data_IF_574193411193
#
_entry.id   IF_574193411193
#
_cell.length_a   1.000
_cell.length_b   1.000
_cell.length_c   1.000
_cell.angle_alpha   90.00
_cell.angle_beta   90.00
_cell.angle_gamma   90.00
#
_symmetry.space_group_name_H-M   'P 1'
#
loop_
_entity.id
_entity.type
_entity.pdbx_description
1 polymer ?
#
# COMPACT_ATOMS: atom_id res chain seq x y z
N UNK A 1 -32.49 -72.94 -34.89
CA UNK A 1 -32.09 -71.47 -34.44
C UNK A 1 -31.62 -71.13 -33.10
N UNK A 2 -30.65 -70.75 -32.89
CA UNK A 2 -30.20 -69.87 -31.42
C UNK A 2 -30.39 -68.75 -31.84
N UNK A 3 -31.23 -68.17 -31.04
CA UNK A 3 -31.29 -66.20 -31.08
C UNK A 3 -30.69 -65.79 -30.14
N UNK A 4 -29.28 -65.26 -30.69
CA UNK A 4 -28.05 -64.59 -29.84
C UNK A 4 -28.88 -63.00 -29.19
N UNK A 5 -28.74 -62.83 -27.86
CA UNK A 5 -29.37 -61.46 -27.55
C UNK A 5 -27.99 -60.85 -27.27
N UNK A 6 -27.09 -60.01 -27.47
CA UNK A 6 -26.24 -59.25 -27.05
C UNK A 6 -26.52 -58.15 -25.70
N UNK A 7 -26.01 -58.48 -24.48
CA UNK A 7 -26.32 -57.53 -23.47
C UNK A 7 -25.14 -56.93 -23.46
N UNK A 8 -24.68 -55.36 -23.20
CA UNK A 8 -24.07 -54.79 -23.20
C UNK A 8 -24.17 -53.69 -21.88
N UNK A 9 -22.85 -53.56 -21.16
CA UNK A 9 -22.88 -52.86 -20.06
C UNK A 9 -22.19 -51.63 -20.36
N UNK A 10 -22.53 -50.28 -19.90
CA UNK A 10 -21.21 -49.26 -20.41
C UNK A 10 -20.59 -49.09 -19.13
N UNK A 11 -19.54 -48.49 -19.21
CA UNK A 11 -18.46 -48.17 -18.50
C UNK A 11 -18.81 -46.87 -17.48
N UNK A 12 -18.88 -46.75 -16.29
CA UNK A 12 -19.40 -46.05 -15.32
C UNK A 12 -18.69 -44.42 -15.53
N UNK A 13 -18.76 -43.30 -16.01
CA UNK A 13 -17.86 -42.43 -16.28
C UNK A 13 -17.16 -41.95 -14.49
N UNK A 14 -15.90 -40.75 -14.79
CA UNK A 14 -15.48 -40.11 -13.96
C UNK A 14 -15.26 -38.79 -14.33
N UNK A 15 -14.92 -38.20 -13.06
CA UNK A 15 -14.94 -36.47 -13.02
C UNK A 15 -13.67 -35.97 -12.56
N UNK A 16 -12.76 -35.47 -13.25
CA UNK A 16 -11.71 -34.75 -13.36
C UNK A 16 -11.89 -33.22 -12.60
N UNK A 17 -11.98 -32.52 -11.57
CA UNK A 17 -11.78 -31.14 -11.17
C UNK A 17 -10.27 -30.72 -10.90
N UNK A 18 -9.67 -29.82 -12.03
CA UNK A 18 -8.38 -29.17 -11.78
C UNK A 18 -8.74 -27.33 -11.64
N UNK A 19 -8.07 -27.05 -10.32
CA UNK A 19 -7.69 -26.20 -10.19
C UNK A 19 -6.54 -25.38 -10.48
N UNK A 20 -6.37 -24.15 -11.12
CA UNK A 20 -4.98 -23.48 -11.19
C UNK A 20 -5.18 -21.88 -10.54
N UNK A 21 -3.85 -21.41 -10.30
CA UNK A 21 -3.82 -20.18 -10.07
C UNK A 21 -3.90 -19.29 -11.51
N UNK A 22 -4.86 -18.41 -11.95
CA UNK A 22 -5.54 -17.78 -12.63
C UNK A 22 -3.95 -16.86 -13.72
N UNK A 23 -3.17 -15.96 -13.12
CA UNK A 23 -1.91 -15.48 -14.09
C UNK A 23 -0.74 -16.85 -13.95
N UNK A 24 -0.22 -17.35 -12.81
CA UNK A 24 0.63 -18.37 -13.22
C UNK A 24 0.55 -19.62 -13.55
N UNK A 25 -0.83 -20.08 -13.70
CA UNK A 25 -1.10 -21.34 -14.12
C UNK A 25 -0.48 -22.42 -13.21
N UNK A 26 -0.17 -22.14 -11.89
CA UNK A 26 0.00 -23.16 -11.26
C UNK A 26 -0.98 -23.77 -10.61
N UNK A 27 -0.64 -25.12 -10.08
CA UNK A 27 -1.64 -26.43 -9.45
C UNK A 27 -2.44 -25.51 -8.17
N UNK A 28 -3.68 -25.50 -7.68
CA UNK A 28 -3.79 -25.05 -6.52
C UNK A 28 -4.13 -25.58 -5.50
N UNK A 29 -3.26 -26.38 -4.65
CA UNK A 29 -3.88 -27.70 -3.63
C UNK A 29 -4.66 -26.99 -2.95
N UNK A 30 -5.37 -28.14 -1.56
CA UNK A 30 -6.50 -27.64 -1.26
C UNK A 30 -7.50 -27.16 -0.77
N UNK A 31 -8.01 -26.54 -2.32
CA UNK A 31 -9.11 -25.17 -2.46
C UNK A 31 -10.17 -27.02 -2.23
N UNK A 32 -11.35 -26.09 -1.25
CA UNK A 32 -12.71 -26.85 -1.33
C UNK A 32 -13.25 -26.76 -2.15
N UNK A 33 -13.84 -27.75 -2.45
CA UNK A 33 -15.08 -28.11 -3.84
C UNK A 33 -16.58 -28.82 -3.15
N UNK A 34 -17.71 -28.11 -3.36
CA UNK A 34 -19.03 -28.97 -3.05
C UNK A 34 -19.39 -29.80 -4.27
N UNK A 35 -19.56 -30.55 -4.60
CA UNK A 35 -19.97 -31.45 -5.88
C UNK A 35 -21.23 -32.43 -5.20
N UNK A 36 -22.39 -32.00 -6.33
CA UNK A 36 -23.80 -32.53 -6.07
C UNK A 36 -24.19 -32.91 -7.60
N UNK A 37 -24.83 -33.90 -7.35
CA UNK A 37 -25.50 -34.47 -8.82
C UNK A 37 -27.27 -34.56 -8.73
N UNK A 38 -27.79 -34.21 -9.57
CA UNK A 38 -29.35 -33.84 -9.54
C UNK A 38 -29.69 -32.93 -8.26
N UNK A 39 -28.93 -31.98 -8.27
CA UNK A 39 -29.36 -31.24 -6.91
C UNK A 39 -29.11 -32.28 -5.07
N UNK A 40 -28.39 -32.75 -5.18
CA UNK A 40 -28.10 -33.97 -4.42
C UNK A 40 -26.53 -33.71 -4.05
N UNK A 41 -26.55 -33.60 -2.68
CA UNK A 41 -24.72 -33.00 -2.45
C UNK A 41 -23.97 -34.12 -1.88
N UNK A 42 -23.22 -34.40 -2.76
CA UNK A 42 -22.08 -35.61 -3.10
C UNK A 42 -21.17 -35.54 -1.84
N UNK A 43 -21.10 -34.20 -1.10
CA UNK A 43 -19.81 -33.74 -0.25
C UNK A 43 -19.15 -32.42 -0.61
N UNK A 44 -18.22 -32.55 0.10
CA UNK A 44 -16.97 -31.42 -0.04
C UNK A 44 -16.04 -32.32 -0.24
N UNK A 45 -14.70 -31.83 -1.21
CA UNK A 45 -13.58 -32.58 -1.59
C UNK A 45 -12.55 -31.52 -1.73
N UNK A 46 -11.26 -31.62 -1.38
CA UNK A 46 -10.03 -30.49 -2.02
C UNK A 46 -9.28 -31.21 -2.92
N UNK A 47 -8.87 -30.36 -3.20
CA UNK A 47 -7.50 -30.60 -4.57
C UNK A 47 -6.42 -31.38 -3.64
N UNK A 48 -5.71 -32.52 -4.31
CA UNK A 48 -4.77 -32.46 -3.67
C UNK A 48 -3.42 -32.02 -4.27
N UNK A 49 -2.03 -32.38 -4.38
CA UNK A 49 -0.56 -31.70 -4.29
C UNK A 49 -0.71 -31.08 -5.77
N UNK A 50 -1.00 -31.83 -6.77
CA UNK A 50 -1.60 -31.54 -7.94
C UNK A 50 -2.46 -30.85 -8.47
N UNK A 51 -3.11 -30.37 -7.32
CA UNK A 51 -4.20 -29.72 -7.92
C UNK A 51 -6.04 -30.03 -8.07
N UNK A 52 -5.96 -31.64 -8.06
CA UNK A 52 -7.18 -32.41 -8.78
C UNK A 52 -7.88 -32.82 -7.83
N UNK A 53 -9.39 -32.70 -7.90
CA UNK A 53 -10.02 -33.99 -7.23
C UNK A 53 -9.99 -35.12 -8.59
N UNK A 54 -10.08 -36.47 -8.35
CA UNK A 54 -10.50 -37.45 -8.96
C UNK A 54 -11.61 -38.36 -8.52
N UNK A 55 -12.96 -37.90 -8.95
CA UNK A 55 -13.88 -39.18 -9.00
C UNK A 55 -14.17 -39.98 -9.99
N UNK A 56 -13.97 -41.50 -9.48
CA UNK A 56 -14.59 -42.67 -10.58
C UNK A 56 -15.75 -43.19 -10.12
N UNK A 57 -16.14 -44.17 -11.07
CA UNK A 57 -17.42 -45.21 -11.16
C UNK A 57 -18.49 -44.13 -10.78
N UNK A 58 -18.85 -43.11 -11.37
CA UNK A 58 -19.94 -41.81 -10.99
C UNK A 58 -21.03 -42.63 -12.09
N UNK A 59 -22.33 -42.10 -11.41
CA UNK A 59 -23.67 -42.86 -12.12
C UNK A 59 -23.73 -41.44 -12.83
N UNK A 60 -24.50 -41.96 -14.39
CA UNK A 60 -24.49 -40.77 -15.13
C UNK A 60 -25.80 -39.84 -14.62
N UNK A 61 -25.78 -38.67 -14.98
CA UNK A 61 -26.38 -37.76 -14.82
C UNK A 61 -26.00 -36.35 -14.62
N UNK A 62 -25.98 -35.36 -14.45
CA UNK A 62 -25.79 -33.82 -14.35
C UNK A 62 -25.52 -33.24 -13.06
N UNK A 63 -24.33 -33.07 -12.88
CA UNK A 63 -22.76 -32.91 -11.95
C UNK A 63 -22.92 -31.04 -12.01
N UNK A 64 -22.77 -30.84 -10.44
CA UNK A 64 -22.62 -29.24 -10.33
C UNK A 64 -21.56 -29.21 -9.46
N UNK A 65 -20.43 -28.61 -10.00
CA UNK A 65 -18.91 -28.42 -8.99
C UNK A 65 -19.15 -26.73 -8.66
N UNK A 66 -19.00 -26.43 -7.59
CA UNK A 66 -18.96 -24.97 -7.19
C UNK A 66 -17.82 -24.99 -5.62
N UNK A 67 -16.44 -24.06 -6.20
CA UNK A 67 -15.98 -23.82 -4.72
C UNK A 67 -16.68 -23.04 -3.90
N UNK A 68 -16.01 -23.66 -2.69
CA UNK A 68 -16.57 -23.40 -1.46
C UNK A 68 -15.29 -23.12 -0.49
N UNK A 69 -14.06 -23.18 -0.49
CA UNK A 69 -13.07 -22.49 0.04
C UNK A 69 -11.57 -22.51 -0.53
N UNK A 70 -11.10 -21.21 -0.38
CA UNK A 70 -9.73 -21.10 -1.13
C UNK A 70 -8.52 -21.17 -0.07
N UNK A 71 -7.68 -21.19 -0.39
CA UNK A 71 -6.12 -20.58 0.93
C UNK A 71 -6.26 -18.81 0.81
N UNK A 72 -5.72 -18.69 1.61
CA UNK A 72 -5.61 -16.61 2.18
C UNK A 72 -5.40 -16.19 0.90
N UNK A 73 -4.52 -16.16 0.04
CA UNK A 73 -3.53 -15.12 -0.97
C UNK A 73 -4.43 -15.53 -2.02
N UNK A 74 -5.63 -16.53 -2.44
CA UNK A 74 -6.92 -16.37 -3.32
C UNK A 74 -7.89 -15.92 -3.17
N UNK A 75 -8.92 -15.00 -4.21
CA UNK A 75 -10.24 -14.81 -4.28
C UNK A 75 -10.83 -16.30 -4.62
N UNK A 76 -11.64 -16.76 -3.71
CA UNK A 76 -12.70 -17.77 -4.36
C UNK A 76 -13.53 -17.35 -5.15
N UNK A 77 -13.14 -18.35 -6.26
CA UNK A 77 -14.59 -18.10 -7.36
C UNK A 77 -15.52 -19.43 -7.17
N UNK A 78 -16.74 -18.36 -6.97
CA UNK A 78 -17.81 -19.06 -6.06
C UNK A 78 -18.61 -19.74 -7.43
N UNK A 79 -18.28 -19.42 -8.22
CA UNK A 79 -19.30 -19.22 -10.11
C UNK A 79 -19.26 -21.11 -9.90
N UNK A 80 -20.86 -21.98 -9.89
CA UNK A 80 -20.60 -23.09 -10.32
C UNK A 80 -20.11 -23.14 -11.99
N UNK A 81 -19.78 -24.38 -11.90
CA UNK A 81 -19.93 -25.11 -13.46
C UNK A 81 -20.48 -26.42 -13.31
N UNK A 82 -21.35 -26.88 -14.49
CA UNK A 82 -22.05 -27.79 -14.49
C UNK A 82 -21.68 -28.81 -15.57
N UNK A 83 -21.63 -29.70 -15.58
CA UNK A 83 -21.05 -30.93 -16.34
C UNK A 83 -22.29 -31.98 -16.65
N UNK A 84 -22.69 -32.75 -17.80
CA UNK A 84 -23.60 -33.72 -17.51
C UNK A 84 -22.63 -35.22 -18.08
N UNK A 85 -22.60 -35.88 -17.17
CA UNK A 85 -22.22 -37.27 -17.17
C UNK A 85 -22.72 -38.33 -18.34
N UNK A 86 -22.61 -39.13 -19.03
CA UNK A 86 -23.33 -40.12 -19.61
C UNK A 86 -22.41 -41.50 -19.88
N UNK A 87 -23.24 -42.71 -19.77
CA UNK A 87 -22.49 -43.92 -19.91
C UNK A 87 -21.53 -44.00 -20.89
N UNK A 88 -20.05 -44.22 -20.72
CA UNK A 88 -18.47 -44.60 -21.41
C UNK A 88 -17.83 -43.76 -21.78
N UNK A 89 -18.27 -42.52 -21.33
CA UNK A 89 -17.65 -41.15 -21.00
C UNK A 89 -16.10 -41.27 -20.88
N UNK A 90 -16.01 -42.07 -20.27
CA UNK A 90 -14.36 -41.94 -19.61
C UNK A 90 -14.59 -41.04 -18.76
N UNK A 91 -13.45 -40.52 -18.39
CA UNK A 91 -13.31 -39.32 -17.14
C UNK A 91 -13.71 -37.73 -18.23
N UNK A 92 -14.26 -37.08 -17.82
CA UNK A 92 -14.15 -35.96 -18.20
C UNK A 92 -13.46 -34.34 -16.80
N UNK A 93 -13.42 -33.43 -17.70
CA UNK A 93 -12.86 -32.40 -16.74
C UNK A 93 -13.55 -31.05 -16.59
N UNK A 94 -13.20 -30.54 -15.81
CA UNK A 94 -13.83 -29.19 -15.10
C UNK A 94 -12.26 -28.60 -14.59
N UNK A 95 -12.23 -27.15 -15.53
CA UNK A 95 -10.94 -26.71 -15.14
C UNK A 95 -11.79 -24.88 -14.37
N UNK A 96 -11.13 -24.83 -13.27
CA UNK A 96 -11.10 -23.75 -12.07
C UNK A 96 -9.68 -22.69 -12.20
N UNK A 97 -9.93 -21.70 -12.00
CA UNK A 97 -9.55 -20.13 -12.08
C UNK A 97 -9.75 -19.76 -10.50
N UNK A 98 -8.75 -19.18 -9.68
CA UNK A 98 -8.76 -18.33 -8.93
C UNK A 98 -7.75 -16.96 -9.00
N UNK A 99 -8.19 -16.20 -8.77
CA UNK A 99 -7.60 -14.74 -9.21
C UNK A 99 -6.40 -14.49 -7.65
N UNK A 100 -5.14 -13.84 -7.73
CA UNK A 100 -4.37 -13.55 -6.99
C UNK A 100 -5.28 -12.61 -5.77
N UNK A 101 -4.87 -12.62 -4.62
CA UNK A 101 -5.28 -11.29 -3.98
C UNK A 101 -4.28 -9.95 -4.24
N UNK A 102 -5.02 -8.94 -4.32
CA UNK A 102 -3.68 -7.83 -4.88
C UNK A 102 -2.93 -7.44 -3.31
N UNK A 103 -2.17 -6.45 -3.92
CA UNK A 103 -1.41 -6.06 -3.01
C UNK A 103 -1.30 -4.43 -3.22
N UNK A 104 -0.71 -3.72 -2.08
CA UNK A 104 -0.15 -2.06 -2.24
C UNK A 104 1.29 -2.34 -2.19
N UNK A 105 1.86 -1.59 -3.07
CA UNK A 105 3.32 -1.12 -2.90
C UNK A 105 3.39 0.96 -2.97
N UNK A 106 3.62 1.21 -1.54
CA UNK A 106 3.69 2.78 -1.60
C UNK A 106 5.51 2.86 -1.56
N UNK A 107 5.51 4.02 -2.38
CA UNK A 107 6.93 4.18 -2.00
C UNK A 107 7.05 6.02 -1.82
N UNK A 108 7.63 6.34 -0.38
CA UNK A 108 8.07 7.88 -0.15
C UNK A 108 9.19 8.42 -0.79
N UNK A 109 9.38 9.83 -1.24
CA UNK A 109 10.34 10.58 -1.64
C UNK A 109 10.30 11.62 -1.44
N UNK A 110 11.46 12.27 -1.39
CA UNK A 110 11.60 13.65 -1.61
C UNK A 110 11.48 14.35 -2.66
N UNK A 111 10.53 15.70 -2.80
CA UNK A 111 9.84 15.73 -3.69
C UNK A 111 10.80 16.65 -4.60
N UNK A 112 12.15 16.77 -4.40
CA UNK A 112 13.44 17.77 -4.89
C UNK A 112 14.53 16.14 -5.20
N UNK A 113 14.99 15.67 -4.39
CA UNK A 113 16.31 14.66 -4.42
C UNK A 113 15.92 13.48 -4.80
N UNK A 114 14.53 13.00 -4.74
CA UNK A 114 13.50 11.91 -5.23
C UNK A 114 14.58 10.45 -4.38
N UNK A 115 14.88 11.14 -3.18
CA UNK A 115 15.47 10.12 -2.40
C UNK A 115 14.59 9.72 -1.36
N UNK A 116 14.53 8.03 -1.12
CA UNK A 116 13.39 7.76 -0.19
C UNK A 116 13.94 8.34 1.23
N UNK A 117 12.20 8.81 1.42
CA UNK A 117 12.01 9.08 3.43
C UNK A 117 11.46 8.00 4.24
N UNK A 118 12.07 7.83 4.85
CA UNK A 118 12.16 6.62 5.84
C UNK A 118 11.26 7.57 6.99
N UNK A 119 10.02 6.55 7.79
CA UNK A 119 9.43 6.88 9.36
C UNK A 119 8.21 7.98 8.62
N UNK A 120 7.68 7.75 7.42
CA UNK A 120 6.50 8.69 6.52
C UNK A 120 5.33 7.92 7.38
N UNK A 121 4.47 8.53 7.82
CA UNK A 121 3.27 7.53 8.27
C UNK A 121 1.89 7.40 7.79
N UNK A 122 1.44 6.48 7.19
CA UNK A 122 0.21 6.25 6.87
C UNK A 122 -0.97 5.35 7.11
N UNK A 123 -2.20 5.89 7.14
CA UNK A 123 -3.69 5.19 7.22
C UNK A 123 -4.01 4.34 6.04
N UNK A 124 -4.01 3.34 6.06
CA UNK A 124 -4.46 2.92 4.77
C UNK A 124 -5.70 2.07 5.44
N UNK A 125 -7.11 2.35 4.78
CA UNK A 125 -8.26 1.58 4.97
C UNK A 125 -9.36 1.13 3.40
N UNK A 126 -9.68 0.07 3.31
CA UNK A 126 -10.80 -0.32 2.34
C UNK A 126 -12.10 0.49 2.36
N UNK A 127 -12.25 1.11 1.39
CA UNK A 127 -13.64 2.32 1.33
C UNK A 127 -14.91 1.30 1.77
N UNK A 128 -15.62 1.43 3.03
CA UNK A 128 -16.36 0.79 3.16
C UNK A 128 -16.46 -0.51 3.77
N UNK A 129 -15.34 -0.90 4.28
CA UNK A 129 -15.10 -2.33 4.34
C UNK A 129 -14.37 -2.09 6.20
N UNK A 130 -14.24 -3.15 6.92
CA UNK A 130 -13.62 -2.97 7.81
C UNK A 130 -11.91 -2.95 8.34
N UNK A 131 -11.55 -2.84 6.97
CA UNK A 131 -9.98 -2.72 6.93
C UNK A 131 -9.45 -1.37 7.32
N UNK A 132 -8.90 -1.05 8.40
CA UNK A 132 -8.22 0.38 8.57
C UNK A 132 -6.74 0.23 9.16
N UNK A 133 -5.47 0.20 9.05
CA UNK A 133 -4.32 -0.07 9.54
C UNK A 133 -3.47 1.27 8.97
N UNK A 134 -2.86 1.32 10.25
CA UNK A 134 -1.54 2.30 10.17
C UNK A 134 -0.07 1.79 9.83
N UNK A 135 0.60 2.07 8.99
CA UNK A 135 2.14 1.93 8.34
C UNK A 135 3.03 2.70 8.21
N UNK A 136 4.08 2.72 8.52
CA UNK A 136 4.98 3.82 8.82
C UNK A 136 6.43 2.99 7.72
N UNK A 137 6.39 3.99 6.54
CA UNK A 137 7.95 3.44 5.52
C UNK A 137 9.17 3.40 6.02
N UNK A 138 9.72 2.28 5.78
CA UNK A 138 11.20 1.96 6.12
C UNK A 138 12.22 2.39 5.85
N UNK A 139 13.29 2.07 6.07
CA UNK A 139 14.77 2.41 5.84
C UNK A 139 14.51 2.97 4.19
N UNK A 140 14.25 2.53 3.53
CA UNK A 140 13.86 2.76 1.91
C UNK A 140 12.59 3.18 1.42
N UNK A 141 12.20 3.80 2.52
CA UNK A 141 11.01 5.01 1.94
C UNK A 141 8.98 3.62 1.68
N UNK A 142 9.36 2.71 2.14
CA UNK A 142 8.20 1.66 1.71
C UNK A 142 7.31 1.04 2.19
N UNK A 143 6.14 1.24 1.70
CA UNK A 143 5.46 0.16 2.68
C UNK A 143 5.22 -0.86 1.87
N UNK A 144 5.02 -2.16 2.00
CA UNK A 144 4.65 -3.21 1.14
C UNK A 144 3.11 -3.75 1.87
N UNK A 145 2.22 -4.19 1.01
CA UNK A 145 0.78 -4.74 2.05
C UNK A 145 0.72 -6.11 0.66
N UNK A 146 0.74 -7.32 1.27
CA UNK A 146 -0.43 -8.14 0.31
C UNK A 146 -1.22 -9.05 0.89
N UNK A 147 -1.91 -9.66 -0.01
CA UNK A 147 -2.97 -10.40 0.54
C UNK A 147 -4.46 -9.81 0.58
N UNK A 148 -4.67 -8.44 0.21
CA UNK A 148 -5.65 -7.43 0.45
C UNK A 148 -6.64 -8.08 -0.23
N UNK A 149 -8.15 -7.79 0.05
CA UNK A 149 -8.87 -8.32 -0.52
C UNK A 149 -9.87 -6.82 -1.50
N UNK A 150 -9.73 -7.43 -2.97
CA UNK A 150 -10.44 -6.42 -4.15
C UNK A 150 -10.86 -4.94 -3.14
N UNK A 151 -11.08 -4.13 -4.19
CA UNK A 151 -11.76 -2.75 -3.65
C UNK A 151 -11.37 -1.73 -3.57
N UNK A 152 -11.66 -0.34 -3.13
CA UNK A 152 -11.19 0.53 -3.29
C UNK A 152 -10.52 0.89 -2.19
N UNK A 153 -9.15 0.90 -2.24
CA UNK A 153 -8.25 1.68 -0.65
C UNK A 153 -8.08 3.51 -1.09
N UNK A 154 -8.11 3.77 0.38
CA UNK A 154 -8.13 5.21 0.87
C UNK A 154 -6.44 5.10 0.99
N UNK A 155 -5.79 5.92 1.05
CA UNK A 155 -4.51 5.63 1.57
C UNK A 155 -4.37 7.55 1.88
N UNK A 156 -3.80 7.49 3.16
CA UNK A 156 -3.74 9.36 4.05
C UNK A 156 -2.41 8.97 4.88
N UNK A 157 -1.08 10.14 4.25
CA UNK A 157 0.01 10.63 5.11
C UNK A 157 -0.87 11.19 6.49
N UNK A 158 -0.77 10.67 7.59
CA UNK A 158 -1.03 10.92 8.60
C UNK A 158 0.33 12.24 9.05
N UNK A 159 1.48 11.36 9.22
CA UNK A 159 2.51 12.14 9.68
C UNK A 159 3.64 12.09 8.49
N UNK A 160 4.50 13.57 7.69
CA UNK A 160 5.94 13.53 7.28
C UNK A 160 6.66 13.22 8.22
N UNK A 161 7.81 12.46 7.91
CA UNK A 161 9.00 12.60 8.17
C UNK A 161 9.67 13.76 8.75
N UNK A 162 10.19 14.35 9.95
CA UNK A 162 11.16 14.88 10.64
C UNK A 162 11.35 15.94 9.48
N UNK A 163 11.67 17.15 9.53
CA UNK A 163 12.01 17.90 8.91
C UNK A 163 11.44 18.47 7.24
N UNK A 164 10.28 17.28 7.14
CA UNK A 164 9.33 17.34 5.69
C UNK A 164 7.52 18.15 5.95
N UNK A 165 7.00 18.57 5.04
CA UNK A 165 5.98 18.87 4.77
C UNK A 165 5.16 17.93 4.00
N UNK A 166 3.88 17.62 4.52
CA UNK A 166 2.94 16.70 3.90
C UNK A 166 2.50 17.54 2.46
N UNK A 167 2.55 17.12 1.43
CA UNK A 167 2.44 17.69 0.15
C UNK A 167 0.84 17.37 -0.51
N UNK A 168 0.81 15.80 -0.45
CA UNK A 168 -0.35 15.34 -0.65
C UNK A 168 -0.90 14.06 0.22
N UNK A 169 -2.12 14.96 1.20
CA UNK A 169 -2.41 13.85 2.19
C UNK A 169 -2.97 12.92 2.26
N UNK A 170 -3.97 12.49 1.14
CA UNK A 170 -4.56 11.59 0.51
C UNK A 170 -5.23 10.88 -0.68
N UNK A 171 -5.15 9.77 -1.40
CA UNK A 171 -5.43 9.06 -2.38
C UNK A 171 -6.27 8.07 -2.90
N UNK A 172 -6.93 7.88 -3.07
CA UNK A 172 -7.90 6.57 -3.13
C UNK A 172 -7.58 5.88 -4.97
N UNK A 173 -7.63 4.40 -4.48
CA UNK A 173 -7.58 3.71 -5.78
C UNK A 173 -8.23 3.10 -5.63
N UNK A 174 -9.11 1.74 -7.10
CA UNK A 174 -9.41 0.78 -7.43
C UNK A 174 -8.60 -0.18 -7.33
N UNK A 175 -8.59 -1.39 -6.24
CA UNK A 175 -7.58 -2.94 -6.85
C UNK A 175 -8.21 -4.07 -7.45
N UNK A 176 -7.78 -4.28 -8.00
CA UNK A 176 -8.55 -5.75 -8.53
C UNK A 176 -7.75 -7.31 -7.90
N UNK A 177 -7.95 -8.05 -8.29
CA UNK A 177 -7.25 -9.63 -7.90
C UNK A 177 -5.86 -9.50 -9.20
N UNK A 178 -4.94 -10.32 -8.78
CA UNK A 178 -3.58 -10.28 -9.76
C UNK A 178 -3.46 -9.34 -10.37
N UNK A 179 -3.35 -8.06 -9.25
CA UNK A 179 -2.72 -6.43 -9.39
C UNK A 179 -2.24 -6.23 -8.04
N UNK A 180 -0.97 -5.78 -8.32
CA UNK A 180 -0.26 -4.90 -7.06
C UNK A 180 -0.67 -3.30 -7.47
N UNK A 181 -1.24 -2.78 -6.49
CA UNK A 181 -1.60 -0.59 -6.99
C UNK A 181 -0.37 -0.34 -6.65
N UNK A 182 0.70 0.82 -7.41
CA UNK A 182 1.95 1.49 -6.82
C UNK A 182 1.34 2.82 -6.34
N UNK A 183 1.96 3.44 -5.51
CA UNK A 183 1.76 4.66 -4.78
C UNK A 183 3.22 5.31 -4.59
N UNK A 184 3.32 6.16 -5.33
CA UNK A 184 4.21 7.35 -5.01
C UNK A 184 3.90 8.54 -4.20
N UNK A 185 4.16 8.88 -3.34
CA UNK A 185 3.98 9.89 -2.34
C UNK A 185 5.32 10.83 -2.18
N UNK A 186 5.11 12.31 -2.53
CA UNK A 186 6.11 12.62 -2.27
C UNK A 186 5.90 13.77 -0.68
N UNK A 187 7.56 14.43 -0.34
CA UNK A 187 7.36 15.71 0.58
C UNK A 187 8.03 16.26 0.60
N UNK A 188 7.51 17.94 0.94
CA UNK A 188 8.89 18.94 0.14
C UNK A 188 9.29 18.82 1.92
N UNK A 189 10.21 19.33 1.70
CA UNK A 189 11.77 19.77 3.07
C UNK A 189 11.27 21.39 3.48
N UNK A 190 10.61 20.81 4.87
CA UNK A 190 10.83 22.82 5.56
C UNK A 190 11.84 23.48 5.41
N UNK A 191 11.54 24.81 5.16
CA UNK A 191 12.33 25.77 4.98
C UNK A 191 13.48 26.03 5.83
N UNK A 192 14.81 26.65 5.91
CA UNK A 192 15.85 27.19 6.14
C UNK A 192 16.19 28.11 6.04
N UNK A 193 16.88 29.35 6.69
CA UNK A 193 17.44 30.22 6.88
C UNK A 193 19.14 30.60 7.83
N UNK A 194 19.79 31.21 7.29
CA UNK A 194 20.99 31.37 8.00
C UNK A 194 20.70 33.16 7.44
N UNK A 195 20.92 33.54 9.33
CA UNK A 195 21.28 35.08 9.66
C UNK A 195 22.64 34.95 9.74
N UNK A 196 23.33 36.45 9.62
CA UNK A 196 24.95 36.57 9.58
C UNK A 196 24.78 38.07 10.29
N UNK A 197 25.30 37.96 11.62
CA UNK A 197 25.85 39.19 12.21
C UNK A 197 27.38 39.84 11.76
N UNK A 198 27.26 40.93 11.41
CA UNK A 198 28.71 41.25 10.71
C UNK A 198 29.15 42.69 11.39
N UNK A 199 30.41 42.78 11.90
CA UNK A 199 30.98 44.47 11.84
C UNK A 199 30.76 44.62 10.72
N UNK A 200 30.20 46.07 10.85
CA UNK A 200 30.23 47.16 9.65
C UNK A 200 31.33 47.60 8.74
N UNK A 201 32.68 47.69 9.49
CA UNK A 201 34.03 48.14 9.03
C UNK A 201 34.49 47.27 8.94
N UNK A 202 35.07 45.82 9.57
CA UNK A 202 35.62 44.67 9.65
C UNK A 202 35.20 43.93 8.16
N UNK A 203 33.77 43.69 8.21
CA UNK A 203 32.95 42.60 7.66
C UNK A 203 33.32 41.58 8.04
N UNK A 204 34.08 41.43 9.31
CA UNK A 204 34.05 40.02 10.06
C UNK A 204 32.92 39.90 10.79
N UNK A 205 32.39 38.29 11.47
CA UNK A 205 31.04 37.98 12.17
C UNK A 205 31.42 38.09 13.53
N UNK A 206 29.92 38.77 14.14
CA UNK A 206 30.06 39.04 15.07
C UNK A 206 29.23 38.40 16.02
N UNK A 207 29.87 37.64 17.09
CA UNK A 207 29.82 36.69 18.15
C UNK A 207 28.38 37.40 19.11
N UNK A 208 27.29 36.37 19.97
CA UNK A 208 27.10 37.53 20.56
C UNK A 208 26.07 38.49 20.93
N UNK A 209 25.52 38.06 19.73
CA UNK A 209 24.44 39.38 19.26
C UNK A 209 23.26 38.45 19.49
N UNK A 210 22.07 38.76 19.97
CA UNK A 210 20.84 38.01 20.31
C UNK A 210 19.38 38.44 19.24
N UNK A 211 18.97 37.87 18.23
CA UNK A 211 17.70 37.88 17.80
C UNK A 211 16.78 37.51 17.98
N UNK A 212 15.56 37.96 18.17
CA UNK A 212 14.75 37.25 17.91
C UNK A 212 13.84 37.31 16.70
N UNK A 213 13.76 36.01 16.19
CA UNK A 213 12.64 35.40 14.98
C UNK A 213 11.26 34.95 15.33
N UNK A 214 10.20 35.44 14.64
CA UNK A 214 8.72 35.41 14.94
C UNK A 214 8.32 35.19 13.53
N UNK A 215 7.21 34.28 13.59
CA UNK A 215 6.37 34.57 12.34
C UNK A 215 5.15 34.98 12.24
N UNK A 216 4.89 35.82 11.64
CA UNK A 216 4.24 36.97 11.18
C UNK A 216 2.65 36.39 11.64
N UNK A 217 2.62 35.30 10.62
CA UNK A 217 0.86 34.87 10.64
C UNK A 217 0.02 34.67 11.86
N UNK A 218 1.31 33.40 12.68
CA UNK A 218 0.41 33.51 13.87
C UNK A 218 0.87 34.17 15.55
N UNK A 219 1.92 35.30 15.18
CA UNK A 219 2.45 35.86 16.51
C UNK A 219 2.83 35.37 17.96
N UNK A 220 2.45 34.43 18.18
CA UNK A 220 2.76 33.78 19.43
C UNK A 220 3.55 33.01 19.74
N UNK A 221 4.47 32.40 18.50
CA UNK A 221 5.85 31.26 18.74
C UNK A 221 6.82 32.60 18.45
N UNK A 222 7.93 32.24 18.87
CA UNK A 222 9.25 33.44 18.67
C UNK A 222 10.75 32.38 18.90
N UNK A 223 11.37 32.56 18.55
CA UNK A 223 12.76 31.72 18.90
C UNK A 223 13.85 32.89 19.13
N UNK A 224 14.17 32.97 20.16
CA UNK A 224 15.39 33.57 20.51
C UNK A 224 16.87 33.37 20.30
N UNK A 225 17.51 33.17 19.60
CA UNK A 225 18.81 33.04 18.93
C UNK A 225 20.11 33.93 19.09
N UNK A 226 21.54 33.34 19.57
CA UNK A 226 22.25 33.78 19.67
C UNK A 226 23.38 33.60 18.89
N UNK A 227 24.36 34.98 18.21
CA UNK A 227 25.01 34.45 17.12
C UNK A 227 26.31 33.31 17.36
N UNK A 228 26.73 32.58 16.48
CA UNK A 228 28.10 31.94 17.14
C UNK A 228 29.35 32.52 16.86
N UNK A 229 30.50 31.94 17.30
CA UNK A 229 31.49 32.79 16.69
C UNK A 229 32.08 33.07 15.19
N UNK A 230 31.04 32.74 14.45
CA UNK A 230 31.11 33.13 13.20
C UNK A 230 30.05 33.80 12.59
N UNK A 231 29.44 34.56 14.06
CA UNK A 231 28.49 35.64 13.90
C UNK A 231 27.37 34.97 13.17
N UNK A 232 26.87 33.57 13.01
CA UNK A 232 25.68 33.20 12.16
C UNK A 232 24.95 32.52 13.31
N UNK A 233 23.50 32.72 12.78
CA UNK A 233 22.15 31.38 13.18
C UNK A 233 22.11 30.62 12.08
N UNK A 234 21.77 29.46 12.27
CA UNK A 234 21.21 28.48 11.44
C UNK A 234 19.91 28.21 12.02
N UNK A 235 18.88 27.97 11.57
CA UNK A 235 17.71 27.61 11.75
C UNK A 235 17.25 26.60 10.29
N UNK A 236 16.67 25.32 10.95
CA UNK A 236 15.51 24.79 10.13
C UNK A 236 14.29 24.32 10.57
N UNK A 237 13.94 23.52 9.90
CA UNK A 237 12.56 22.76 10.16
C UNK A 237 10.96 23.82 10.16
N UNK A 238 11.64 25.32 9.83
CA UNK A 238 10.39 26.06 10.09
C UNK A 238 9.74 25.88 8.57
N UNK A 239 8.35 26.45 9.37
CA UNK A 239 6.90 26.38 8.98
C UNK A 239 6.91 26.92 7.57
N UNK A 240 6.70 27.04 6.03
CA UNK A 240 6.59 28.04 5.32
C UNK A 240 6.04 29.38 5.79
N UNK A 241 6.34 30.42 5.53
CA UNK A 241 5.60 31.87 6.18
C UNK A 241 6.90 33.03 5.74
N UNK A 242 6.36 34.19 6.35
CA UNK A 242 6.82 35.66 6.49
C UNK A 242 7.28 35.61 7.80
N UNK A 243 8.39 35.73 8.03
CA UNK A 243 9.24 35.34 9.59
C UNK A 243 9.62 37.62 9.50
N UNK A 244 9.72 37.87 10.78
CA UNK A 244 10.14 39.08 11.33
C UNK A 244 11.48 38.64 11.99
N UNK A 245 12.95 39.47 12.13
CA UNK A 245 13.97 39.15 12.75
C UNK A 245 14.17 40.42 13.22
N UNK A 246 14.24 40.62 14.75
CA UNK A 246 14.37 41.79 15.63
C UNK A 246 15.80 41.63 16.16
N UNK A 247 16.94 42.41 16.13
CA UNK A 247 17.97 42.31 17.21
C UNK A 247 17.37 42.73 18.43
N UNK A 248 17.62 41.93 19.00
CA UNK A 248 17.08 42.54 20.81
C UNK A 248 18.32 43.05 21.54
N UNK A 249 19.48 42.33 21.61
CA UNK A 249 20.75 42.63 22.23
C UNK A 249 21.87 42.87 20.93
N UNK A 250 22.55 43.53 21.17
CA UNK A 250 24.33 43.79 20.17
C UNK A 250 25.34 43.24 21.14
N UNK A 251 26.40 42.75 20.54
CA UNK A 251 27.37 42.25 21.26
C UNK A 251 27.83 43.65 21.83
N UNK A 252 28.70 42.94 22.56
CA UNK A 252 29.52 44.42 23.72
C UNK A 252 30.48 45.39 22.75
N UNK A 253 30.24 46.19 23.11
CA UNK A 253 31.22 47.45 22.09
C UNK A 253 30.40 48.16 20.68
N UNK A 254 29.22 47.02 20.52
CA UNK A 254 28.28 47.33 19.17
C UNK A 254 27.09 48.09 19.77
N UNK A 255 26.83 49.19 18.82
CA UNK A 255 25.41 49.92 18.75
C UNK A 255 23.84 48.34 17.99
N UNK A 256 23.04 48.44 18.78
CA UNK A 256 22.15 47.39 18.27
C UNK A 256 21.39 47.95 17.05
N UNK A 257 21.19 46.86 16.18
CA UNK A 257 20.24 47.67 15.07
C UNK A 257 18.81 48.00 15.10
N UNK A 258 18.01 48.52 15.57
CA UNK A 258 16.33 49.22 15.57
C UNK A 258 15.73 48.53 14.61
N UNK A 259 15.95 47.89 13.76
CA UNK A 259 15.48 47.76 12.16
C UNK A 259 14.89 46.44 12.61
N UNK A 260 13.67 46.09 11.69
CA UNK A 260 12.70 44.85 11.72
C UNK A 260 13.29 44.26 10.19
N UNK A 261 13.51 43.32 10.09
CA UNK A 261 13.78 42.86 8.47
C UNK A 261 12.84 41.41 8.30
N UNK A 262 12.07 41.64 7.04
CA UNK A 262 11.22 40.62 7.22
C UNK A 262 12.08 39.69 6.14
N UNK A 263 11.68 37.80 6.37
CA UNK A 263 11.92 37.00 5.47
C UNK A 263 11.03 35.86 4.92
N UNK A 264 10.89 36.11 3.82
CA UNK A 264 9.84 34.73 3.23
C UNK A 264 10.32 33.89 2.71
N UNK A 265 9.80 32.98 3.28
CA UNK A 265 10.35 31.25 3.50
C UNK A 265 9.57 31.07 2.37
N UNK A 266 9.74 29.99 1.85
CA UNK A 266 9.06 28.70 0.61
C UNK A 266 9.84 27.52 0.91
N UNK A 267 8.64 26.51 0.74
CA UNK A 267 9.05 24.97 0.69
C UNK A 267 9.64 24.48 -0.16
N UNK A 268 11.48 23.55 0.17
CA UNK A 268 11.93 23.35 -0.71
C UNK A 268 13.28 23.78 -0.79
#
# INVERSE_FOLDING_TARGET
DTVEIPIVNEEKPGLRVIKYDSKTHEALPNISFEISKDAQSLGTFQTDEFGEILLTDLEPGTYLVKEVATDSSHIINSTPQQIELEGSDGILELIFFNDQKPGIHLVKLDSTTLEPLPNARFRIELVGGTFSKEYTTDANGEIDLTDLEPGAYKVTELAAPDGYLIDDATRVIQINGNENAQFVFTNTQKPSFRLVKLDSYSGLGLAGATFRIARIEDGSHYLDRVTDTKGEINISDLEPGIYSVVEMDAPEGYVKDSREYHVELFPG
#
